data_IF_126958876403
#
_entry.id   IF_126958876403
#
_cell.length_a   1.000
_cell.length_b   1.000
_cell.length_c   1.000
_cell.angle_alpha   90.00
_cell.angle_beta   90.00
_cell.angle_gamma   90.00
#
_symmetry.space_group_name_H-M   'P 1'
#
loop_
_entity.id
_entity.type
_entity.pdbx_description
1 polymer ?
#
# COMPACT_ATOMS: atom_id res chain seq x y z
N UNK A 1 1.66 35.14 -12.13
CA UNK A 1 0.67 35.08 -12.99
C UNK A 1 0.71 36.01 -14.03
N UNK A 2 1.44 36.07 -15.36
CA UNK A 2 1.24 37.29 -15.94
C UNK A 2 0.03 38.20 -17.06
N UNK A 3 -1.31 37.45 -16.09
CA UNK A 3 -2.40 37.98 -16.58
C UNK A 3 -2.94 38.94 -15.68
N UNK A 4 -2.27 38.86 -14.42
CA UNK A 4 -2.69 39.35 -12.82
C UNK A 4 -2.71 41.07 -13.57
N UNK A 5 -3.93 41.61 -13.05
CA UNK A 5 -4.13 43.22 -13.11
C UNK A 5 -4.72 43.59 -14.69
N UNK A 6 -4.55 42.13 -15.14
CA UNK A 6 -4.86 42.93 -16.86
C UNK A 6 -6.16 41.98 -17.15
N UNK A 7 -6.60 40.64 -16.82
CA UNK A 7 -7.92 39.92 -17.24
C UNK A 7 -8.10 39.51 -15.86
N UNK A 8 -7.29 39.15 -14.39
CA UNK A 8 -7.22 37.95 -13.42
C UNK A 8 -7.28 39.13 -12.50
N UNK A 9 -8.42 39.42 -11.79
CA UNK A 9 -8.77 40.35 -10.57
C UNK A 9 -7.32 39.57 -9.02
N UNK A 10 -7.15 40.50 -8.51
CA UNK A 10 -6.31 40.30 -7.48
C UNK A 10 -6.99 39.54 -6.26
N UNK A 11 -8.29 40.03 -5.81
CA UNK A 11 -9.18 39.97 -5.24
C UNK A 11 -9.22 38.05 -5.22
N UNK A 12 -9.95 37.77 -6.37
CA UNK A 12 -10.16 36.87 -7.18
C UNK A 12 -9.63 35.23 -7.19
N UNK A 13 -8.11 36.44 -7.32
CA UNK A 13 -7.00 34.79 -7.36
C UNK A 13 -6.36 34.80 -5.39
N UNK A 14 -6.34 35.44 -4.88
CA UNK A 14 -6.54 35.19 -2.93
C UNK A 14 -7.67 34.68 -2.84
N UNK A 15 -8.58 34.60 -2.60
CA UNK A 15 -9.87 34.08 -3.08
C UNK A 15 -9.94 32.35 -3.16
N UNK A 16 -9.20 32.17 -4.19
CA UNK A 16 -9.20 30.87 -5.11
C UNK A 16 -7.57 30.43 -4.14
N UNK A 17 -6.36 30.83 -3.97
CA UNK A 17 -5.40 30.84 -3.27
C UNK A 17 -6.06 30.14 -1.92
N UNK A 18 -7.03 31.17 -1.34
CA UNK A 18 -7.25 30.67 0.07
C UNK A 18 -8.13 29.58 -0.07
N UNK A 19 -8.83 29.00 -0.87
CA UNK A 19 -9.62 27.93 -1.28
C UNK A 19 -8.89 27.00 -1.02
N UNK A 20 -8.22 26.68 -2.50
CA UNK A 20 -6.98 25.74 -2.66
C UNK A 20 -6.22 25.51 -1.32
N UNK A 21 -5.37 26.47 -0.22
CA UNK A 21 -5.17 26.10 1.07
C UNK A 21 -5.47 25.07 1.90
N UNK A 22 -6.89 24.95 1.77
CA UNK A 22 -7.94 24.09 2.80
C UNK A 22 -8.42 22.93 1.70
N UNK A 23 -8.09 22.54 0.45
CA UNK A 23 -8.67 21.58 -0.32
C UNK A 23 -7.87 21.08 -1.21
N UNK A 24 -6.88 20.24 -1.10
CA UNK A 24 -6.24 19.85 -2.14
C UNK A 24 -6.29 19.76 -3.52
N UNK A 25 -7.97 19.23 -3.63
CA UNK A 25 -8.12 19.57 -5.09
C UNK A 25 -8.43 20.40 -5.78
N UNK A 26 -8.71 21.63 -5.44
CA UNK A 26 -8.03 22.83 -5.98
C UNK A 26 -7.13 23.19 -6.51
N UNK A 27 -6.23 23.05 -5.64
CA UNK A 27 -4.15 23.00 -6.11
C UNK A 27 -4.47 23.22 -7.08
N UNK A 28 -3.80 22.07 -7.41
CA UNK A 28 -3.99 21.95 -9.43
C UNK A 28 -4.41 22.50 -10.27
N UNK A 29 -5.48 23.00 -10.40
CA UNK A 29 -6.08 23.54 -11.29
C UNK A 29 -5.71 25.44 -10.79
N UNK A 30 -5.35 25.74 -9.46
CA UNK A 30 -4.85 27.19 -9.33
C UNK A 30 -3.38 27.17 -10.05
N UNK A 31 -2.58 26.06 -9.71
CA UNK A 31 -1.15 26.27 -10.05
C UNK A 31 -1.18 26.07 -11.61
N UNK A 32 -1.64 25.33 -11.98
CA UNK A 32 -1.76 25.00 -13.76
C UNK A 32 -2.55 26.46 -14.74
N UNK A 33 -3.83 26.61 -13.86
CA UNK A 33 -4.55 27.65 -14.72
C UNK A 33 -3.93 29.26 -14.50
N UNK A 34 -3.79 29.74 -13.68
CA UNK A 34 -3.68 30.64 -12.62
C UNK A 34 -2.25 31.16 -12.79
N UNK A 35 -0.82 30.19 -12.19
CA UNK A 35 0.32 30.12 -11.91
C UNK A 35 1.42 29.52 -13.04
N UNK A 36 0.63 28.87 -14.51
CA UNK A 36 1.42 28.05 -15.31
C UNK A 36 2.28 27.66 -14.60
N UNK A 37 1.91 26.82 -13.93
CA UNK A 37 2.75 25.69 -13.32
C UNK A 37 2.26 24.13 -13.99
N UNK A 38 3.34 23.90 -14.17
CA UNK A 38 3.32 22.37 -15.63
C UNK A 38 2.41 21.46 -14.61
N UNK A 39 1.42 21.14 -15.08
CA UNK A 39 0.52 20.02 -14.36
C UNK A 39 1.31 18.36 -14.46
N UNK A 40 1.72 18.33 -13.01
CA UNK A 40 2.39 16.30 -12.91
C UNK A 40 1.02 16.22 -12.13
N UNK A 41 0.44 14.87 -13.60
CA UNK A 41 -0.99 14.61 -13.50
C UNK A 41 -0.99 13.33 -12.16
N UNK A 42 -0.98 13.66 -11.44
CA UNK A 42 -0.26 12.75 -9.78
C UNK A 42 -1.25 13.38 -8.88
N UNK A 43 -2.21 13.11 -8.62
CA UNK A 43 -2.93 13.57 -7.54
C UNK A 43 -2.09 12.53 -6.74
N UNK A 44 -1.56 13.37 -5.47
CA UNK A 44 -0.79 12.36 -4.59
C UNK A 44 -2.12 11.85 -3.73
N UNK A 45 -2.88 10.69 -3.34
CA UNK A 45 -3.60 9.69 -2.42
C UNK A 45 -3.91 10.68 -1.01
N UNK A 46 -3.06 10.81 -0.24
CA UNK A 46 -3.11 11.59 0.98
C UNK A 46 -1.90 12.62 1.05
N UNK A 47 -2.16 12.87 2.06
CA UNK A 47 -1.28 14.07 2.74
C UNK A 47 -0.24 13.40 3.48
N UNK A 48 0.79 13.55 3.85
CA UNK A 48 1.90 13.25 4.88
C UNK A 48 1.49 12.80 6.04
N UNK A 49 0.74 13.53 6.64
CA UNK A 49 -0.10 14.01 8.27
C UNK A 49 -1.01 12.75 8.21
N UNK A 50 -1.83 12.33 7.26
CA UNK A 50 -2.51 11.36 6.65
C UNK A 50 -2.09 9.87 7.27
N UNK A 51 -0.66 9.99 6.40
CA UNK A 51 0.04 8.77 6.38
C UNK A 51 0.94 8.25 7.59
N UNK A 52 1.31 9.72 7.96
CA UNK A 52 2.62 9.03 9.37
C UNK A 52 2.09 8.76 10.49
N UNK A 53 2.03 7.37 11.00
CA UNK A 53 1.86 6.89 11.97
C UNK A 53 3.02 6.33 12.96
N UNK A 54 3.21 6.93 13.94
CA UNK A 54 4.49 6.58 14.75
C UNK A 54 4.53 5.19 15.60
N UNK A 55 3.03 4.76 15.84
CA UNK A 55 2.57 3.71 16.45
C UNK A 55 3.58 2.56 15.99
N UNK A 56 3.32 1.51 17.48
CA UNK A 56 4.16 0.51 16.87
C UNK A 56 3.67 -0.86 17.18
N UNK A 57 3.95 -1.89 17.33
CA UNK A 57 3.33 -3.54 17.71
C UNK A 57 4.40 -4.68 18.06
N UNK A 58 3.91 -5.58 19.16
CA UNK A 58 5.14 -6.54 19.05
C UNK A 58 3.99 -7.72 18.53
N UNK A 59 4.61 -8.22 16.94
CA UNK A 59 3.54 -9.11 15.92
C UNK A 59 3.23 -10.97 17.19
N UNK A 60 4.02 -10.74 18.59
CA UNK A 60 3.82 -11.20 19.62
C UNK A 60 2.38 -11.67 20.12
N UNK A 61 1.90 -10.27 20.05
CA UNK A 61 0.57 -9.78 20.94
C UNK A 61 -0.43 -10.17 20.40
N UNK A 62 0.06 -10.41 19.27
CA UNK A 62 -1.36 -11.61 17.95
C UNK A 62 -1.00 -12.99 17.83
N UNK A 63 -0.11 -13.81 18.70
CA UNK A 63 -0.36 -14.87 18.78
C UNK A 63 -1.70 -15.46 19.09
N UNK A 64 -1.70 -16.92 18.00
CA UNK A 64 -3.16 -17.50 18.64
C UNK A 64 -4.25 -16.82 17.67
N UNK A 65 -3.84 -15.83 16.91
CA UNK A 65 -4.87 -15.43 16.12
C UNK A 65 -5.13 -15.64 14.62
N UNK A 66 -6.52 -14.71 14.32
CA UNK A 66 -6.69 -14.88 13.05
C UNK A 66 -6.27 -13.66 11.95
N UNK A 67 -5.95 -13.67 10.85
CA UNK A 67 -5.19 -12.77 9.78
C UNK A 67 -6.10 -12.69 8.71
N UNK A 68 -6.00 -11.32 7.84
CA UNK A 68 -6.16 -11.23 6.81
C UNK A 68 -5.21 -11.05 5.81
N UNK A 69 -4.72 -12.15 5.25
CA UNK A 69 -3.71 -11.78 4.21
C UNK A 69 -3.60 -11.08 2.89
N UNK A 70 -2.45 -10.09 2.32
CA UNK A 70 -2.42 -9.67 1.04
C UNK A 70 -1.01 -10.28 0.31
N UNK A 71 -0.90 -10.28 -0.73
CA UNK A 71 0.34 -10.45 -1.52
C UNK A 71 0.21 -9.67 -3.21
N UNK A 72 1.15 -8.39 -3.35
CA UNK A 72 1.83 -8.36 -4.28
C UNK A 72 2.94 -8.60 -4.66
N UNK A 73 2.68 -9.72 -6.22
CA UNK A 73 3.46 -10.65 -6.72
C UNK A 73 4.44 -9.81 -7.79
N UNK A 74 5.27 -9.40 -7.35
CA UNK A 74 6.38 -9.34 -8.71
C UNK A 74 6.83 -10.04 -10.03
N UNK A 75 6.68 -10.04 -11.12
CA UNK A 75 7.33 -10.73 -11.91
C UNK A 75 8.67 -11.18 -12.55
N UNK A 76 9.36 -9.92 -11.64
CA UNK A 76 10.88 -9.28 -12.48
C UNK A 76 11.45 -9.59 -11.86
N UNK A 77 12.07 -7.86 -11.27
CA UNK A 77 13.14 -7.63 -10.43
C UNK A 77 12.80 -6.58 -8.95
N UNK A 78 11.28 -6.34 -9.05
CA UNK A 78 10.72 -5.57 -8.89
C UNK A 78 10.92 -6.44 -6.82
N UNK A 79 10.02 -4.98 -5.85
CA UNK A 79 9.89 -5.65 -4.93
C UNK A 79 8.27 -6.28 -4.80
N UNK A 80 8.61 -7.58 -4.05
CA UNK A 80 7.64 -8.28 -3.77
C UNK A 80 7.04 -7.93 -2.31
N UNK A 81 5.63 -8.12 -1.86
CA UNK A 81 5.09 -7.73 -0.42
C UNK A 81 4.07 -8.82 -0.29
N UNK A 82 4.04 -9.14 1.11
CA UNK A 82 3.27 -10.17 1.80
C UNK A 82 2.58 -9.23 2.75
N UNK A 83 1.54 -9.02 2.88
CA UNK A 83 0.25 -8.81 4.53
C UNK A 83 -0.24 -9.37 4.88
N UNK A 84 0.25 -9.39 6.73
CA UNK A 84 -1.31 -9.35 7.60
C UNK A 84 -1.48 -8.55 8.41
N UNK A 85 -3.04 -8.23 8.56
CA UNK A 85 -4.22 -7.67 8.23
C UNK A 85 -4.89 -8.15 9.43
N UNK A 86 -4.37 -7.35 10.87
CA UNK A 86 -5.21 -7.37 11.95
C UNK A 86 -6.57 -6.70 12.29
N UNK A 87 -7.31 -7.18 12.71
CA UNK A 87 -8.48 -5.75 13.75
C UNK A 87 -8.49 -6.19 14.68
N UNK A 88 -8.62 -4.92 15.93
CA UNK A 88 -8.64 -5.22 17.14
C UNK A 88 -10.51 -5.08 17.09
N UNK A 89 -11.30 -5.64 17.55
CA UNK A 89 -12.83 -5.69 17.52
C UNK A 89 -13.62 -4.90 18.28
N UNK A 90 -12.46 -3.89 19.24
CA UNK A 90 -12.68 -3.36 20.21
C UNK A 90 -12.82 -1.85 19.66
N UNK A 91 -12.05 -1.96 19.26
CA UNK A 91 -10.92 -0.20 19.07
C UNK A 91 -11.20 -0.07 17.76
N UNK A 92 -11.73 -0.72 16.61
CA UNK A 92 -11.11 -0.79 15.66
C UNK A 92 -10.26 -0.56 14.78
N UNK A 93 -8.71 -0.61 15.98
CA UNK A 93 -7.88 -0.52 15.12
C UNK A 93 -7.25 -1.59 14.00
N UNK A 94 -6.57 -1.25 13.10
CA UNK A 94 -6.25 -2.26 11.91
C UNK A 94 -4.86 -2.32 11.82
N UNK A 95 -3.88 -3.30 12.84
CA UNK A 95 -2.54 -3.65 12.83
C UNK A 95 -2.23 -4.24 10.75
N UNK A 96 -0.96 -3.80 11.12
CA UNK A 96 -0.41 -4.46 9.18
C UNK A 96 0.72 -4.83 9.49
N UNK A 97 1.37 -5.59 9.46
CA UNK A 97 2.46 -6.61 9.47
C UNK A 97 3.18 -6.90 7.80
N UNK A 98 3.91 -6.63 7.82
CA UNK A 98 4.50 -6.65 6.26
C UNK A 98 5.68 -7.51 6.42
N UNK A 99 5.80 -8.05 5.06
CA UNK A 99 7.75 -8.66 4.50
C UNK A 99 7.69 -8.18 3.27
N UNK A 100 8.85 -7.56 3.00
CA UNK A 100 9.18 -7.57 1.29
C UNK A 100 9.92 -8.43 0.74
N UNK A 101 10.41 -8.58 -0.68
CA UNK A 101 11.43 -9.83 -1.08
C UNK A 101 11.97 -8.70 -2.33
N UNK A 102 13.26 -9.24 -2.24
CA UNK A 102 13.76 -8.54 -3.64
C UNK A 102 15.06 -9.36 -3.63
N UNK A 103 15.71 -10.02 -5.31
CA UNK A 103 16.31 -10.31 -5.81
C UNK A 103 17.76 -10.29 -4.77
N UNK A 104 18.56 -11.13 -4.63
CA UNK A 104 19.66 -10.89 -3.99
C UNK A 104 20.89 -10.57 -4.92
N UNK A 105 20.77 -10.53 -6.19
CA UNK A 105 21.52 -10.23 -7.38
C UNK A 105 21.55 -8.49 -7.50
N UNK A 106 20.40 -8.26 -7.24
CA UNK A 106 20.02 -6.64 -7.36
C UNK A 106 20.22 -5.68 -6.93
N UNK A 107 20.24 -5.93 -5.43
CA UNK A 107 20.47 -5.03 -3.77
C UNK A 107 21.52 -4.18 -4.14
N UNK A 108 22.68 -4.38 -4.66
CA UNK A 108 23.85 -3.15 -4.93
C UNK A 108 23.36 -2.24 -5.70
N UNK A 109 22.97 -2.90 -6.76
CA UNK A 109 22.68 -2.13 -8.15
C UNK A 109 21.38 -1.31 -7.94
N UNK A 110 20.75 -1.57 -7.23
CA UNK A 110 19.31 -0.87 -6.79
C UNK A 110 19.92 0.10 -5.91
N UNK A 111 20.55 -0.31 -4.86
CA UNK A 111 20.82 0.56 -4.15
C UNK A 111 21.15 2.27 -4.47
N UNK A 112 22.19 2.05 -5.64
CA UNK A 112 23.14 2.60 -6.38
C UNK A 112 22.05 3.63 -7.47
N UNK A 113 21.70 2.67 -8.20
CA UNK A 113 20.67 3.11 -9.26
C UNK A 113 18.94 3.81 -9.11
N UNK A 114 18.85 3.65 -7.69
CA UNK A 114 17.16 4.02 -7.03
C UNK A 114 17.05 5.11 -6.23
N UNK A 115 18.36 5.00 -5.24
CA UNK A 115 18.95 5.47 -3.88
C UNK A 115 17.92 5.36 -2.89
N UNK A 116 17.71 4.18 -2.55
CA UNK A 116 16.66 4.04 -1.93
C UNK A 116 17.78 2.94 -1.21
N UNK A 117 17.54 3.32 0.70
CA UNK A 117 18.29 2.28 1.36
C UNK A 117 17.78 0.71 1.73
N UNK A 118 17.49 -0.04 0.50
CA UNK A 118 17.18 -1.72 0.46
C UNK A 118 18.33 -1.98 1.45
N UNK A 119 19.44 -1.97 1.32
CA UNK A 119 20.92 -2.36 2.03
C UNK A 119 20.18 -2.20 3.69
N UNK A 120 19.90 -1.31 4.14
CA UNK A 120 19.62 -1.22 5.59
C UNK A 120 18.51 -1.44 6.03
N UNK A 121 17.16 -1.50 5.13
CA UNK A 121 15.89 -1.97 5.33
C UNK A 121 16.07 -3.86 5.49
N UNK A 122 17.49 -4.26 4.33
CA UNK A 122 17.87 -6.40 5.12
C UNK A 122 18.34 -6.19 6.20
N UNK A 123 19.57 -4.91 6.73
CA UNK A 123 19.79 -5.17 7.88
C UNK A 123 18.95 -4.89 8.85
N UNK A 124 18.19 -4.90 9.13
CA UNK A 124 17.00 -4.64 10.15
C UNK A 124 15.53 -5.35 9.76
N UNK A 125 15.90 -6.26 9.28
CA UNK A 125 15.39 -7.60 9.46
C UNK A 125 13.60 -7.49 8.26
N UNK A 126 13.48 -6.08 7.87
CA UNK A 126 12.14 -5.39 7.05
C UNK A 126 12.02 -5.59 5.67
N UNK A 127 13.40 -6.18 5.12
CA UNK A 127 13.39 -6.51 3.69
C UNK A 127 14.17 -8.26 3.92
N UNK A 128 13.66 -9.12 3.38
CA UNK A 128 14.37 -10.45 2.70
C UNK A 128 14.75 -10.43 1.18
N UNK A 129 15.91 -11.32 1.39
CA UNK A 129 16.39 -11.25 -0.14
C UNK A 129 16.54 -13.09 -0.56
N UNK A 130 15.63 -12.90 -1.56
CA UNK A 130 15.99 -14.06 -2.64
C UNK A 130 16.92 -14.90 -3.09
N UNK A 131 17.11 -15.76 -3.04
CA UNK A 131 18.48 -16.22 -3.93
C UNK A 131 18.76 -16.24 -5.36
N UNK A 132 19.61 -15.41 -6.22
CA UNK A 132 20.04 -14.91 -7.33
C UNK A 132 19.09 -13.82 -7.90
N UNK A 133 18.51 -13.97 -9.19
CA UNK A 133 18.30 -12.39 -10.09
C UNK A 133 17.01 -12.63 -9.85
N UNK A 134 15.75 -13.17 -9.62
CA UNK A 134 14.56 -13.25 -9.44
C UNK A 134 13.81 -13.54 -8.56
N UNK A 135 12.55 -13.01 -8.12
CA UNK A 135 11.71 -13.35 -6.89
C UNK A 135 11.81 -15.10 -6.86
N UNK A 136 11.60 -15.65 -5.82
CA UNK A 136 11.14 -16.88 -5.74
C UNK A 136 10.09 -17.15 -4.84
N UNK A 137 8.84 -17.08 -5.23
CA UNK A 137 7.53 -17.07 -4.72
C UNK A 137 7.72 -18.17 -3.65
N UNK A 138 8.09 -19.03 -3.65
CA UNK A 138 8.18 -19.98 -2.58
C UNK A 138 8.68 -19.47 -1.01
N UNK A 139 9.92 -18.34 -1.24
CA UNK A 139 10.22 -17.38 -0.25
C UNK A 139 9.10 -16.91 0.55
N UNK A 140 8.51 -16.57 -0.32
CA UNK A 140 7.01 -15.48 0.17
C UNK A 140 6.06 -16.97 0.90
N UNK A 141 5.52 -18.29 0.61
CA UNK A 141 4.87 -19.11 1.35
C UNK A 141 5.92 -19.63 2.12
N UNK A 142 7.49 -19.75 2.56
CA UNK A 142 7.81 -19.99 3.77
C UNK A 142 7.53 -18.23 4.57
N UNK A 143 7.14 -17.37 4.45
CA UNK A 143 7.02 -16.37 5.49
C UNK A 143 5.44 -16.26 5.66
N UNK A 144 4.42 -16.75 4.99
CA UNK A 144 3.39 -17.40 5.32
C UNK A 144 3.59 -18.54 6.84
N UNK A 145 4.15 -19.66 6.36
CA UNK A 145 4.48 -20.63 6.73
C UNK A 145 4.81 -20.25 8.41
N UNK A 146 6.16 -19.29 8.42
CA UNK A 146 6.81 -18.84 9.65
C UNK A 146 5.76 -18.17 10.42
N UNK A 147 4.90 -17.18 10.13
CA UNK A 147 4.01 -16.50 10.58
C UNK A 147 2.81 -17.68 11.42
N UNK A 148 2.48 -18.54 10.45
CA UNK A 148 2.06 -20.02 11.27
C UNK A 148 2.43 -20.56 12.24
N UNK A 149 3.38 -21.37 11.83
CA UNK A 149 4.15 -22.24 12.99
C UNK A 149 4.62 -21.54 14.34
N UNK A 150 5.37 -20.40 13.88
CA UNK A 150 6.61 -19.60 15.04
C UNK A 150 5.35 -18.91 15.84
N UNK A 151 4.74 -18.11 15.22
CA UNK A 151 3.40 -17.09 15.92
C UNK A 151 2.13 -17.80 16.06
N UNK A 152 1.84 -18.72 15.46
CA UNK A 152 0.38 -19.70 15.64
C UNK A 152 -0.46 -18.52 15.06
N UNK A 153 -0.19 -18.10 14.27
CA UNK A 153 -1.17 -16.37 13.24
C UNK A 153 -1.70 -17.34 11.84
N UNK A 154 -2.99 -17.41 11.91
CA UNK A 154 -3.71 -18.12 10.51
C UNK A 154 -4.20 -17.41 9.81
N UNK A 155 -3.84 -16.60 8.68
CA UNK A 155 -4.53 -15.80 7.77
C UNK A 155 -5.81 -16.90 7.30
N UNK A 156 -6.74 -16.30 7.52
CA UNK A 156 -8.29 -16.97 6.91
C UNK A 156 -8.29 -16.78 5.43
N UNK A 157 -8.00 -16.15 4.96
CA UNK A 157 -8.00 -15.56 3.26
C UNK A 157 -6.35 -14.83 3.12
N UNK A 158 -5.99 -15.51 1.97
CA UNK A 158 -4.93 -14.76 1.78
C UNK A 158 -5.40 -13.95 0.20
N UNK A 159 -5.21 -12.50 -0.21
CA UNK A 159 -5.49 -11.89 -1.45
C UNK A 159 -4.53 -11.50 -1.91
N UNK A 160 -4.70 -11.69 -3.45
CA UNK A 160 -3.37 -11.68 -4.42
C UNK A 160 -4.16 -10.88 -5.62
N UNK A 161 -3.12 -10.26 -6.68
CA UNK A 161 -3.88 -9.68 -7.70
C UNK A 161 -2.90 -10.25 -8.62
N UNK A 162 -1.98 -11.20 -8.77
CA UNK A 162 -0.99 -11.20 -9.85
C UNK A 162 -1.34 -12.76 -10.75
N UNK A 163 -2.15 -12.42 -12.06
CA UNK A 163 -2.65 -13.42 -13.15
C UNK A 163 -1.28 -14.66 -13.24
N UNK A 164 -0.55 -14.22 -13.20
CA UNK A 164 0.50 -15.44 -13.15
C UNK A 164 1.12 -16.65 -12.21
N UNK A 165 0.51 -16.05 -11.02
CA UNK A 165 0.89 -16.33 -9.72
C UNK A 165 0.16 -17.94 -9.64
N UNK A 166 -0.14 -18.76 -10.55
CA UNK A 166 -0.61 -19.80 -10.55
C UNK A 166 0.77 -20.94 -9.81
N UNK A 167 1.67 -20.91 -10.18
CA UNK A 167 2.57 -22.22 -9.38
C UNK A 167 2.59 -21.87 -7.58
N UNK A 168 2.49 -20.42 -7.29
CA UNK A 168 2.37 -19.88 -5.81
C UNK A 168 1.56 -20.15 -5.40
N UNK A 169 0.03 -20.11 -6.32
CA UNK A 169 -1.40 -20.28 -5.59
C UNK A 169 -1.70 -22.03 -5.42
N UNK A 170 -0.88 -22.95 -6.40
CA UNK A 170 -1.31 -24.15 -5.69
C UNK A 170 -0.16 -24.86 -4.93
N UNK A 171 1.05 -24.10 -4.58
CA UNK A 171 2.42 -24.17 -3.86
C UNK A 171 0.98 -24.09 -2.37
N UNK A 172 0.52 -23.12 -1.69
CA UNK A 172 0.20 -22.15 -1.11
C UNK A 172 -1.44 -22.98 -0.27
N UNK A 173 -1.65 -23.65 -1.26
CA UNK A 173 -3.13 -24.21 -0.70
C UNK A 173 -2.62 -25.18 -0.76
N UNK A 174 -1.45 -26.30 -1.16
CA UNK A 174 -0.86 -27.31 -0.63
C UNK A 174 -0.38 -27.36 0.91
N UNK A 175 -0.52 -26.36 1.13
CA UNK A 175 -0.04 -26.36 3.24
C UNK A 175 -1.47 -25.66 3.56
N UNK A 176 -2.57 -25.56 3.01
CA UNK A 176 -3.72 -25.76 3.93
C UNK A 176 -4.09 -24.16 3.38
N UNK A 177 -3.34 -23.08 2.88
CA UNK A 177 -4.03 -21.67 3.30
C UNK A 177 -4.85 -21.96 1.73
N UNK A 178 -5.82 -20.60 2.20
CA UNK A 178 -7.34 -20.16 0.98
C UNK A 178 -7.06 -18.60 0.44
N UNK A 179 -6.62 -18.98 -0.75
CA UNK A 179 -5.94 -17.65 -1.32
C UNK A 179 -7.26 -17.41 -2.58
N UNK A 180 -7.28 -15.79 -2.85
CA UNK A 180 -8.55 -15.52 -3.46
C UNK A 180 -8.28 -14.83 -4.14
N UNK A 181 -8.05 -14.33 -5.76
CA UNK A 181 -7.38 -13.75 -6.24
C UNK A 181 -8.41 -12.21 -6.54
N UNK A 182 -7.69 -10.96 -6.59
CA UNK A 182 -8.31 -9.86 -6.56
C UNK A 182 -7.51 -9.38 -7.73
N UNK A 183 -9.21 -8.97 -8.15
CA UNK A 183 -9.26 -8.38 -9.74
C UNK A 183 -8.81 -6.88 -9.98
N UNK A 184 -7.86 -6.54 -10.18
CA UNK A 184 -7.01 -4.93 -10.36
C UNK A 184 -7.91 -3.63 -10.90
N UNK A 185 -9.36 -3.86 -10.92
CA UNK A 185 -10.24 -3.01 -11.04
C UNK A 185 -11.34 -1.74 -10.15
N UNK A 186 -11.71 -1.04 -10.77
CA UNK A 186 -12.36 -0.16 -10.10
C UNK A 186 -13.49 -0.49 -9.02
N UNK A 187 -14.30 -1.52 -9.58
CA UNK A 187 -15.49 -2.67 -9.48
C UNK A 187 -14.71 -3.01 -7.78
N UNK A 188 -13.46 -3.37 -7.69
CA UNK A 188 -13.20 -4.41 -6.78
C UNK A 188 -12.19 -3.35 -5.48
N UNK A 189 -11.49 -2.48 -6.38
CA UNK A 189 -10.34 -1.89 -5.49
C UNK A 189 -10.93 -0.41 -4.90
N UNK A 190 -11.60 0.34 -5.45
CA UNK A 190 -12.60 1.68 -5.22
C UNK A 190 -12.59 1.59 -3.40
N UNK A 191 -13.77 1.16 -3.23
CA UNK A 191 -14.21 1.00 -1.84
C UNK A 191 -13.56 0.36 -1.09
N UNK A 192 -12.61 -0.43 -0.89
CA UNK A 192 -11.76 -0.73 -0.02
C UNK A 192 -10.59 0.55 0.03
N UNK A 193 -10.58 1.03 -1.52
CA UNK A 193 -9.42 1.79 -1.05
C UNK A 193 -9.63 3.63 -0.43
N UNK A 194 -10.95 3.45 -0.63
CA UNK A 194 -11.54 5.16 -0.19
C UNK A 194 -11.64 4.41 1.85
N UNK A 195 -11.91 3.29 2.01
CA UNK A 195 -12.13 3.09 3.26
C UNK A 195 -10.59 2.68 3.97
N UNK A 196 -9.70 2.53 2.89
CA UNK A 196 -8.04 2.58 3.49
C UNK A 196 -7.55 4.05 4.08
N UNK A 197 -8.04 5.32 2.81
CA UNK A 197 -7.49 6.42 2.91
C UNK A 197 -8.66 6.87 4.41
N UNK A 198 -9.46 6.33 4.58
CA UNK A 198 -10.76 7.22 5.66
C UNK A 198 -10.00 6.84 6.79
N UNK A 199 -9.68 5.32 7.07
CA UNK A 199 -8.60 4.81 8.46
C UNK A 199 -7.69 4.97 8.80
N UNK A 200 -6.56 6.00 7.46
CA UNK A 200 -5.19 6.50 7.32
C UNK A 200 -5.74 7.56 8.17
N UNK A 201 -6.53 8.81 7.24
CA UNK A 201 -6.95 9.96 7.40
C UNK A 201 -7.12 10.52 9.09
N UNK A 202 -7.84 9.31 10.19
CA UNK A 202 -8.24 8.80 11.03
C UNK A 202 -7.35 8.12 11.74
N UNK A 203 -6.07 7.82 11.82
CA UNK A 203 -4.62 7.51 12.07
C UNK A 203 -5.65 5.77 12.85
N UNK A 204 -6.49 4.95 12.29
CA UNK A 204 -6.81 3.91 12.57
C UNK A 204 -6.16 2.83 11.89
N UNK A 205 -4.89 3.37 11.41
CA UNK A 205 -4.14 1.91 11.20
C UNK A 205 -2.43 1.95 11.11
N UNK A 206 -2.47 0.77 12.28
CA UNK A 206 -0.96 0.87 12.75
C UNK A 206 -0.10 0.25 12.12
N UNK A 207 0.60 0.58 10.94
CA UNK A 207 1.57 -0.27 9.91
C UNK A 207 2.83 -0.55 10.91
N UNK A 208 3.22 -0.15 12.31
CA UNK A 208 4.08 -0.54 12.99
C UNK A 208 5.15 0.20 12.73
N UNK A 209 4.90 1.65 12.57
CA UNK A 209 5.85 2.79 11.34
C UNK A 209 6.72 2.47 10.56
N UNK A 210 6.72 1.16 10.27
CA UNK A 210 7.37 0.69 8.73
C UNK A 210 7.30 1.47 7.77
N UNK A 211 8.93 2.05 7.58
CA UNK A 211 9.47 3.03 6.70
C UNK A 211 9.27 2.72 5.55
N UNK A 212 9.11 1.30 5.20
CA UNK A 212 8.88 0.92 3.45
C UNK A 212 7.33 0.80 3.25
N UNK A 213 6.23 0.44 3.94
CA UNK A 213 5.15 1.22 3.57
C UNK A 213 4.95 2.28 4.01
N UNK A 214 5.44 3.32 4.72
CA UNK A 214 5.09 4.75 4.63
C UNK A 214 5.67 5.01 3.52
N UNK A 215 6.78 5.00 2.57
CA UNK A 215 7.56 5.23 1.71
C UNK A 215 6.44 4.77 0.98
N UNK A 216 6.31 3.57 0.45
CA UNK A 216 4.83 3.10 -0.67
C UNK A 216 3.55 3.86 -0.45
N UNK A 217 3.31 4.31 0.51
CA UNK A 217 1.69 5.36 0.63
C UNK A 217 2.51 6.84 0.47
N UNK A 218 2.88 7.49 0.48
CA UNK A 218 3.86 8.63 0.25
C UNK A 218 3.82 8.00 -1.14
N UNK A 219 4.06 7.55 -2.08
CA UNK A 219 4.52 7.01 -3.58
C UNK A 219 2.90 6.40 -4.32
N UNK A 220 2.07 6.42 -3.40
CA UNK A 220 1.04 6.13 -4.31
C UNK A 220 0.05 7.73 -4.23
N UNK A 221 -0.63 7.23 -5.48
CA UNK A 221 -1.84 8.31 -6.36
C UNK A 221 -3.07 7.60 -6.77
N UNK A 222 -3.92 8.32 -7.01
CA UNK A 222 -4.98 7.50 -7.11
C UNK A 222 -5.11 7.76 -8.72
N UNK A 223 -5.99 7.15 -9.81
CA UNK A 223 -6.66 7.30 -10.96
C UNK A 223 -8.09 7.55 -10.45
N UNK A 224 -8.66 8.55 -10.97
CA UNK A 224 -10.42 8.54 -10.45
C UNK A 224 -11.18 8.33 -11.75
N UNK A 225 -11.98 7.63 -11.87
CA UNK A 225 -13.11 7.46 -12.84
C UNK A 225 -13.74 8.38 -13.27
N UNK A 226 -14.94 8.40 -14.13
CA UNK A 226 -15.97 9.30 -14.15
C UNK A 226 -17.19 9.05 -13.36
N UNK A 227 -17.31 8.10 -12.65
CA UNK A 227 -18.48 7.90 -11.39
C UNK A 227 -17.52 8.21 -9.92
N UNK A 228 -16.66 8.69 -9.69
CA UNK A 228 -15.74 8.65 -8.78
C UNK A 228 -15.09 7.48 -7.77
N UNK A 229 -14.85 6.37 -8.60
CA UNK A 229 -14.39 5.35 -7.89
C UNK A 229 -12.48 5.89 -8.59
N UNK A 230 -11.56 5.61 -7.49
CA UNK A 230 -10.81 5.36 -7.26
C UNK A 230 -9.92 3.91 -7.34
N UNK A 231 -8.40 4.08 -8.36
CA UNK A 231 -7.51 3.24 -8.47
C UNK A 231 -6.42 3.22 -7.81
N UNK A 232 -5.26 2.64 -7.19
CA UNK A 232 -4.33 2.59 -6.89
C UNK A 232 -3.46 2.84 -8.32
N UNK A 233 -2.63 4.20 -8.35
CA UNK A 233 -1.19 4.45 -9.42
C UNK A 233 -0.21 5.14 -8.90
N UNK A 234 0.96 4.99 -9.42
CA UNK A 234 2.21 5.15 -9.25
C UNK A 234 2.56 6.85 -9.00
N UNK A 235 2.46 7.83 -8.24
CA UNK A 235 2.58 8.89 -8.23
C UNK A 235 3.37 9.70 -8.66
N UNK A 236 4.57 9.08 -8.87
CA UNK A 236 5.65 10.43 -9.55
C UNK A 236 6.62 9.72 -10.24
N UNK A 237 6.82 8.40 -10.67
CA UNK A 237 7.89 7.66 -11.74
C UNK A 237 7.43 6.33 -11.64
N UNK A 238 8.23 5.86 -12.47
CA UNK A 238 8.32 4.70 -12.50
C UNK A 238 9.38 3.45 -11.60
N UNK A 239 10.01 4.76 -10.83
CA UNK A 239 10.94 4.31 -9.77
C UNK A 239 10.42 4.05 -8.50
N UNK A 240 9.32 4.58 -8.48
CA UNK A 240 8.30 4.28 -6.80
C UNK A 240 7.83 3.12 -7.37
N UNK A 241 7.64 2.99 -5.91
CA UNK A 241 6.99 1.62 -5.77
C UNK A 241 6.04 1.47 -4.85
N UNK A 242 5.07 1.03 -5.08
CA UNK A 242 3.33 0.96 -4.17
C UNK A 242 3.19 -0.29 -3.42
N UNK A 243 4.39 -1.21 -3.61
CA UNK A 243 3.89 -2.45 -3.85
C UNK A 243 3.26 -3.13 -2.37
N UNK A 244 3.61 -2.09 -1.32
CA UNK A 244 3.42 -2.17 0.41
C UNK A 244 1.97 -1.76 0.17
N UNK A 245 1.65 -0.57 -0.71
CA UNK A 245 0.37 -0.45 -0.80
C UNK A 245 -0.60 -0.83 -1.37
N UNK A 246 -0.37 -1.35 -2.76
CA UNK A 246 -0.95 -2.95 -3.06
C UNK A 246 -1.37 -4.22 -2.18
N UNK A 247 -0.37 -4.58 -1.73
CA UNK A 247 -0.71 -5.87 -0.53
C UNK A 247 -1.35 -5.80 0.40
N UNK A 248 -1.23 -4.36 1.18
CA UNK A 248 -2.07 -3.63 2.03
C UNK A 248 -3.66 -3.92 1.83
N UNK A 249 -3.77 -3.00 0.25
CA UNK A 249 -5.21 -3.01 -0.31
C UNK A 249 -5.19 -4.20 -0.32
N UNK A 250 -4.93 -5.48 -1.33
CA UNK A 250 -5.71 -6.39 -1.19
C UNK A 250 -5.72 -7.34 0.00
N UNK A 251 -5.37 -7.02 0.90
CA UNK A 251 -5.54 -7.49 2.38
C UNK A 251 -6.90 -6.58 2.80
N UNK A 252 -7.07 -5.52 2.26
CA UNK A 252 -8.66 -4.86 2.61
C UNK A 252 -9.76 -5.03 2.01
N UNK A 253 -9.17 -5.69 0.64
CA UNK A 253 -10.02 -6.35 -0.11
C UNK A 253 -10.50 -6.89 0.95
N UNK A 254 -9.90 -8.08 0.85
CA UNK A 254 -10.61 -9.52 1.90
C UNK A 254 -11.18 -9.23 2.88
N UNK A 255 -10.97 -8.06 3.80
CA UNK A 255 -11.33 -7.34 4.88
C UNK A 255 -12.66 -7.13 4.68
N UNK A 256 -12.96 -6.35 3.38
CA UNK A 256 -14.35 -5.56 3.07
C UNK A 256 -14.97 -7.09 1.88
N UNK A 257 -14.60 -7.71 1.64
CA UNK A 257 -15.53 -9.28 1.49
C UNK A 257 -15.80 -9.99 2.73
N UNK A 258 -15.21 -10.27 3.84
CA UNK A 258 -15.27 -11.00 4.77
C UNK A 258 -15.94 -10.21 6.10
N UNK A 259 -15.70 -8.82 6.26
CA UNK A 259 -16.10 -8.41 7.26
C UNK A 259 -16.77 -9.10 8.71
N UNK A 260 -17.56 -8.96 8.46
CA UNK A 260 -19.24 -9.72 9.10
C UNK A 260 -17.65 -11.39 9.83
N UNK A 261 -17.94 -12.12 8.63
CA UNK A 261 -17.41 -13.55 9.12
C UNK A 261 -16.00 -13.10 9.91
N UNK A 262 -15.15 -12.51 9.68
CA UNK A 262 -13.37 -12.22 10.31
C UNK A 262 -14.11 -11.34 11.45
N UNK A 263 -14.80 -10.72 11.96
CA UNK A 263 -14.94 -10.55 13.44
C UNK A 263 -15.45 -11.62 14.05
N UNK A 264 -15.70 -12.31 13.82
CA UNK A 264 -16.87 -13.59 14.54
C UNK A 264 -15.78 -14.52 14.59
N UNK A 265 -15.09 -14.76 13.99
CA UNK A 265 -13.94 -15.77 13.82
C UNK A 265 -12.87 -15.28 14.83
N UNK A 266 -12.30 -13.91 15.50
CA UNK A 266 -11.70 -13.45 16.28
C UNK A 266 -12.25 -13.74 17.33
#
# INVERSE_FOLDING_TARGET
>A
NPALGVSKKVDDLERKVARAKNNPNDLTGILTKDFNIREVTNSAWLTFDAINNESTFDIKDFAGTYAIGGADLSITTDLSCATLLFVDPETEIRYVHQMYWLPEDNLRKRVDEDKIPYDKWHEQGLLRLCSGNTIDYSDITDWFLEMLNDFDITPLWIYYDNYSARYWVDEMEAYGFKLVRTPQGAKTLSLPMQNMGADLEKHKINYNNNPILKWCLTNTGVETDRNGNIVPIKNQSPKRRIDGTASMLDAYVGLFDNFEQFLRAM
#
